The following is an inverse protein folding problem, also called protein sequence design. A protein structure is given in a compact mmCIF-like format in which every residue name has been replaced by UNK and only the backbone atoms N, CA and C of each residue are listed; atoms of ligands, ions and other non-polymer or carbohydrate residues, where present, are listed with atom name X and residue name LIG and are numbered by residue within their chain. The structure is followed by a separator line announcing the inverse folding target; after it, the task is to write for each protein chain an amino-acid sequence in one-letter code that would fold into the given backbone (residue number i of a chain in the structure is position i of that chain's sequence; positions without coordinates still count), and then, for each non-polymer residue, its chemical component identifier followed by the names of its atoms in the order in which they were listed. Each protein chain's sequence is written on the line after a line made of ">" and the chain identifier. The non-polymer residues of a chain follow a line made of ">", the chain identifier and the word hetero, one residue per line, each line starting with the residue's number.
data_IF_603135531753
#
_entry.id   IF_603135531753
#
_cell.length_a   1.000
_cell.length_b   1.000
_cell.length_c   1.000
_cell.angle_alpha   90.00
_cell.angle_beta   90.00
_cell.angle_gamma   90.00
#
_symmetry.space_group_name_H-M   'P 1'
#
loop_
_entity.id
_entity.type
_entity.pdbx_description
1 polymer ?
#
# COMPACT_ATOMS: atom_id res chain seq x y z
N UNK A 1 39.99 14.35 12.77
CA UNK A 1 40.78 15.54 12.44
C UNK A 1 40.68 15.91 10.78
N UNK A 2 38.97 15.70 10.22
CA UNK A 2 39.11 16.62 9.05
C UNK A 2 37.50 16.97 8.98
N UNK A 3 37.02 17.74 9.62
CA UNK A 3 36.77 19.17 9.14
C UNK A 3 35.92 19.63 8.11
N UNK A 4 34.34 19.58 8.04
CA UNK A 4 33.49 20.65 7.33
C UNK A 4 33.24 20.96 5.88
N UNK A 5 32.79 19.98 5.45
CA UNK A 5 31.56 21.06 4.09
C UNK A 5 30.43 20.72 4.67
N UNK A 6 29.25 21.59 5.20
CA UNK A 6 29.05 23.17 4.37
C UNK A 6 28.45 23.00 3.01
N UNK A 7 27.19 23.15 3.56
CA UNK A 7 25.85 24.33 3.08
C UNK A 7 25.58 24.30 1.36
N UNK A 8 23.69 24.14 0.99
CA UNK A 8 23.05 24.50 0.19
C UNK A 8 22.75 23.93 -1.22
N UNK A 9 21.88 23.55 -1.23
CA UNK A 9 20.59 23.66 -2.51
C UNK A 9 19.93 22.62 -2.67
N UNK A 10 18.70 22.24 -2.78
CA UNK A 10 17.56 22.74 -3.19
C UNK A 10 16.33 22.49 -3.13
N UNK A 11 15.16 22.79 -2.57
CA UNK A 11 14.26 23.11 -3.33
C UNK A 11 12.70 22.29 -3.72
N UNK A 12 11.90 22.35 -3.81
CA UNK A 12 10.13 21.40 -4.08
C UNK A 12 10.45 20.61 -2.44
N UNK A 13 9.41 21.47 -1.88
CA UNK A 13 7.50 21.29 -2.39
C UNK A 13 7.31 20.55 -2.82
N UNK A 14 6.27 19.65 -2.63
CA UNK A 14 4.96 19.48 -2.48
C UNK A 14 4.11 18.61 -1.89
N UNK A 15 3.36 19.91 -1.68
CA UNK A 15 1.81 18.87 -0.98
C UNK A 15 1.28 17.99 -1.47
N UNK A 16 0.93 17.20 -0.82
CA UNK A 16 -0.42 16.13 -1.99
C UNK A 16 -1.52 16.99 -2.22
N UNK A 17 -1.45 17.04 -3.69
CA UNK A 17 -3.06 17.47 -4.32
C UNK A 17 -3.55 16.03 -3.96
N UNK A 18 -5.29 16.33 -3.79
CA UNK A 18 -6.00 15.30 -3.89
C UNK A 18 -6.43 15.23 -5.05
N UNK A 19 -5.48 13.89 -6.01
CA UNK A 19 -6.02 13.59 -7.21
C UNK A 19 -7.00 12.97 -7.16
N UNK A 20 -8.04 13.55 -7.14
CA UNK A 20 -9.57 13.17 -7.72
C UNK A 20 -9.13 12.80 -9.55
N UNK A 21 -8.92 11.41 -9.78
CA UNK A 21 -8.83 11.35 -11.05
C UNK A 21 -10.32 10.52 -11.60
N UNK A 22 -11.34 10.96 -12.22
CA UNK A 22 -12.04 10.27 -12.98
C UNK A 22 -11.89 9.25 -13.72
N UNK A 23 -12.06 8.08 -13.69
CA UNK A 23 -12.01 6.92 -14.39
C UNK A 23 -13.16 6.83 -15.38
N UNK A 24 -13.27 6.73 -16.64
CA UNK A 24 -15.15 6.36 -17.29
C UNK A 24 -14.45 4.79 -17.45
N UNK A 25 -15.54 4.19 -18.40
CA UNK A 25 -15.49 2.67 -18.20
C UNK A 25 -14.82 2.31 -19.20
N UNK A 26 -14.08 1.29 -19.28
CA UNK A 26 -13.78 -0.05 -20.05
C UNK A 26 -12.45 -0.45 -20.08
N UNK A 27 -11.94 -0.39 -18.60
CA UNK A 27 -10.50 -1.03 -18.89
C UNK A 27 -10.75 -2.47 -17.12
N UNK A 28 -9.93 -3.37 -17.73
CA UNK A 28 -9.89 -4.16 -16.42
C UNK A 28 -9.99 -3.56 -14.97
N UNK A 29 -10.63 -3.54 -14.02
CA UNK A 29 -9.76 -2.81 -12.72
C UNK A 29 -8.64 -3.11 -12.26
N UNK A 30 -7.87 -2.51 -12.26
CA UNK A 30 -6.51 -2.41 -11.52
C UNK A 30 -6.63 -3.40 -10.40
N UNK A 31 -5.40 -4.30 -9.82
CA UNK A 31 -5.80 -4.96 -8.47
C UNK A 31 -5.79 -4.67 -7.40
N UNK A 32 -5.61 -2.92 -7.63
CA UNK A 32 -5.28 -2.11 -6.26
C UNK A 32 -6.86 -1.29 -6.48
N UNK A 33 -7.44 -1.58 -7.03
CA UNK A 33 -8.96 -0.83 -6.81
C UNK A 33 -9.54 -1.52 -6.13
N UNK A 34 -9.75 -2.94 -6.32
CA UNK A 34 -10.92 -4.43 -5.88
C UNK A 34 -10.88 -4.74 -4.51
N UNK A 35 -10.11 -4.64 -3.77
CA UNK A 35 -9.62 -5.07 -2.44
C UNK A 35 -9.46 -4.20 -1.68
N UNK A 36 -9.89 -2.98 -1.98
CA UNK A 36 -8.66 -1.68 -0.84
C UNK A 36 -9.59 -2.09 0.66
N UNK A 37 -10.03 -2.86 0.90
CA UNK A 37 -10.70 -2.85 2.51
C UNK A 37 -9.80 -4.12 3.07
N UNK A 38 -9.70 -5.12 2.33
CA UNK A 38 -8.78 -6.11 2.90
C UNK A 38 -7.61 -6.12 2.94
N UNK A 39 -6.94 -4.96 1.78
CA UNK A 39 -5.43 -4.88 1.87
C UNK A 39 -5.11 -3.68 2.82
N UNK A 40 -6.19 -2.64 3.09
CA UNK A 40 -5.70 -1.82 3.96
C UNK A 40 -5.99 -2.98 5.31
N UNK A 41 -6.73 -3.60 5.98
CA UNK A 41 -6.58 -4.41 6.54
C UNK A 41 -5.72 -5.42 7.03
N UNK A 42 -4.85 -5.74 6.10
CA UNK A 42 -3.76 -6.83 6.17
C UNK A 42 -2.66 -5.74 6.17
N UNK A 43 -2.04 -4.42 5.65
CA UNK A 43 -1.40 -4.06 6.10
C UNK A 43 -1.39 -3.47 7.48
N UNK A 44 -2.31 -2.64 8.00
CA UNK A 44 -2.23 -2.10 9.16
C UNK A 44 -2.19 -3.54 10.31
N UNK A 45 -2.41 -4.62 9.52
CA UNK A 45 -1.84 -5.78 10.89
C UNK A 45 -0.29 -6.21 11.03
N UNK A 46 -0.40 -6.34 9.40
CA UNK A 46 1.21 -6.31 9.64
C UNK A 46 2.32 -4.89 10.14
N UNK A 47 1.24 -3.93 10.50
CA UNK A 47 2.21 -2.77 10.79
C UNK A 47 2.34 -2.71 11.77
N UNK A 48 1.14 -2.88 12.75
CA UNK A 48 0.78 -2.82 14.18
C UNK A 48 0.77 -4.53 14.85
N UNK A 49 1.30 -5.27 14.06
CA UNK A 49 1.33 -6.54 14.51
C UNK A 49 2.79 -6.83 16.01
N UNK A 50 2.53 -6.88 17.07
CA UNK A 50 3.68 -7.30 18.05
C UNK A 50 4.53 -8.18 17.88
N UNK A 51 4.00 -9.62 17.43
CA UNK A 51 3.96 -10.87 16.78
C UNK A 51 5.83 -10.82 16.52
N UNK A 52 6.72 -11.71 16.89
CA UNK A 52 8.07 -12.36 16.41
C UNK A 52 7.53 -12.17 14.70
N UNK A 53 6.29 -13.11 14.72
CA UNK A 53 6.35 -13.68 13.11
C UNK A 53 4.53 -13.21 13.01
N UNK A 54 4.73 -11.60 12.70
CA UNK A 54 3.18 -10.77 11.25
C UNK A 54 2.61 -11.53 10.66
N UNK A 55 3.17 -12.20 9.91
CA UNK A 55 2.49 -12.69 8.84
C UNK A 55 1.90 -14.02 9.15
N UNK A 56 2.18 -14.91 10.36
CA UNK A 56 1.02 -16.02 10.76
C UNK A 56 -0.21 -15.14 11.72
N UNK A 57 -0.21 -13.97 12.04
CA UNK A 57 -1.07 -13.42 13.09
C UNK A 57 -1.85 -13.20 12.15
N UNK A 58 -1.37 -12.43 11.06
CA UNK A 58 -2.54 -11.78 9.83
C UNK A 58 -2.89 -12.48 9.18
N UNK A 59 -2.67 -13.98 8.86
CA UNK A 59 -2.77 -15.11 7.91
C UNK A 59 -4.44 -14.81 7.31
N UNK A 60 -5.18 -14.98 8.75
CA UNK A 60 -6.66 -14.26 8.09
C UNK A 60 -6.90 -13.70 7.34
N UNK A 61 -6.06 -12.46 7.29
CA UNK A 61 -6.66 -11.01 6.59
C UNK A 61 -5.76 -11.08 5.15
N UNK A 62 -4.98 -11.84 4.82
CA UNK A 62 -3.64 -12.27 4.28
C UNK A 62 -4.97 -13.60 2.69
N UNK A 63 -5.15 -14.10 3.84
CA UNK A 63 -6.14 -15.11 3.03
C UNK A 63 -7.89 -14.23 2.22
N UNK A 64 -8.23 -13.33 3.44
CA UNK A 64 -9.48 -12.66 3.21
C UNK A 64 -9.09 -11.85 1.36
N UNK A 65 -7.70 -11.20 1.81
CA UNK A 65 -7.37 -10.35 0.83
C UNK A 65 -6.81 -11.20 -0.74
N UNK A 66 -6.41 -11.96 -0.73
CA UNK A 66 -6.44 -13.55 -1.42
C UNK A 66 -7.43 -13.84 -2.26
N UNK A 67 -8.38 -14.20 -1.37
CA UNK A 67 -10.17 -14.45 -1.77
C UNK A 67 -10.27 -13.58 -2.51
N UNK A 68 -10.38 -12.46 -2.24
CA UNK A 68 -10.87 -11.13 -3.13
C UNK A 68 -10.43 -10.91 -4.08
N UNK A 69 -8.95 -10.59 -4.30
CA UNK A 69 -8.68 -10.74 -5.38
C UNK A 69 -8.59 -11.86 -6.80
N UNK A 70 -9.22 -13.12 -5.49
CA UNK A 70 -9.06 -14.44 -6.81
C UNK A 70 -10.68 -14.15 -7.23
N UNK A 71 -11.36 -13.72 -6.29
CA UNK A 71 -13.01 -13.70 -7.41
C UNK A 71 -13.17 -12.73 -8.38
N UNK A 72 -12.15 -11.51 -8.34
CA UNK A 72 -12.18 -11.12 -9.79
C UNK A 72 -10.75 -11.65 -10.83
N UNK A 73 -10.85 -12.36 -10.44
CA UNK A 73 -9.61 -13.22 -11.52
C UNK A 73 -8.57 -13.17 -11.43
N UNK A 74 -8.00 -12.46 -10.85
CA UNK A 74 -6.43 -12.12 -10.05
C UNK A 74 -5.65 -13.23 -9.25
N UNK A 75 -4.30 -13.69 -9.66
CA UNK A 75 -3.59 -14.52 -8.80
C UNK A 75 -2.69 -13.79 -7.93
N UNK A 76 -2.61 -13.82 -6.57
CA UNK A 76 -1.81 -13.26 -6.38
C UNK A 76 -1.15 -13.86 -4.91
#
# INVERSE_FOLDING_TARGET
>A
MSWLFGSSKGAAEQAPTPAAAQSTPTEKPKPCCVCKTEKSARDDCMLFSKTDDPAQECKPLIEQYKACMAGYGFKV
#
